data_IF_042551843884
#
_entry.id   IF_042551843884
#
_cell.length_a   1.000
_cell.length_b   1.000
_cell.length_c   1.000
_cell.angle_alpha   90.00
_cell.angle_beta   90.00
_cell.angle_gamma   90.00
#
_symmetry.space_group_name_H-M   'P 1'
#
loop_
_entity.id
_entity.type
_entity.pdbx_description
1 polymer ?
#
# COMPACT_ATOMS: atom_id res chain seq x y z
N UNK A 1 -11.21 -33.99 -39.18
CA UNK A 1 -10.34 -33.14 -39.07
C UNK A 1 -9.31 -32.73 -37.90
N UNK A 2 -8.10 -32.83 -37.86
CA UNK A 2 -7.32 -32.55 -36.78
C UNK A 2 -6.87 -31.40 -36.84
N UNK A 3 -6.29 -30.55 -36.07
CA UNK A 3 -5.90 -29.14 -35.64
C UNK A 3 -4.24 -29.57 -35.48
N UNK A 4 -3.68 -29.19 -36.13
CA UNK A 4 -2.20 -29.29 -35.38
C UNK A 4 -1.87 -28.79 -34.10
N UNK A 5 -0.87 -28.70 -33.37
CA UNK A 5 -0.79 -28.00 -31.99
C UNK A 5 -0.34 -26.89 -31.83
N UNK A 6 0.15 -26.66 -32.89
CA UNK A 6 1.10 -25.63 -33.28
C UNK A 6 0.31 -24.41 -33.94
N UNK A 7 -0.94 -24.79 -34.04
CA UNK A 7 -2.19 -23.60 -34.70
C UNK A 7 -3.09 -23.16 -33.32
N UNK A 8 -2.93 -24.41 -32.48
CA UNK A 8 -3.40 -23.95 -30.71
C UNK A 8 -2.03 -22.65 -30.17
N UNK A 9 -1.07 -23.10 -30.30
CA UNK A 9 -0.17 -21.99 -29.44
C UNK A 9 -0.62 -19.92 -30.57
N UNK A 10 -0.99 -20.56 -31.88
CA UNK A 10 -0.57 -18.90 -32.52
C UNK A 10 -2.18 -18.44 -32.02
N UNK A 11 -2.97 -19.22 -31.49
CA UNK A 11 -4.03 -18.60 -30.94
C UNK A 11 -3.79 -17.57 -29.73
N UNK A 12 -2.89 -18.44 -28.63
CA UNK A 12 -2.72 -17.97 -27.63
C UNK A 12 -2.10 -16.44 -27.56
N UNK A 13 -1.08 -16.35 -28.39
CA UNK A 13 -0.60 -14.40 -28.84
C UNK A 13 -1.71 -13.33 -29.15
N UNK A 14 -1.59 -12.55 -28.67
CA UNK A 14 -2.29 -11.63 -28.78
C UNK A 14 -3.33 -11.05 -27.55
N UNK A 15 -2.92 -11.55 -26.24
CA UNK A 15 -3.21 -10.91 -25.00
C UNK A 15 -2.08 -9.65 -24.89
N UNK A 16 -2.83 -8.41 -25.37
CA UNK A 16 -1.26 -7.21 -25.04
C UNK A 16 -1.93 -7.18 -23.65
N UNK A 17 -0.73 -7.51 -22.73
CA UNK A 17 -0.49 -6.83 -21.72
C UNK A 17 -0.90 -5.48 -21.61
N UNK A 18 -2.27 -5.05 -21.19
CA UNK A 18 -2.06 -3.98 -20.79
C UNK A 18 -1.52 -3.55 -19.57
N UNK A 19 -0.78 -3.48 -18.94
CA UNK A 19 -0.62 -2.47 -17.53
C UNK A 19 -1.59 -1.73 -16.95
N UNK A 20 -2.34 -2.25 -16.24
CA UNK A 20 -3.46 -1.57 -15.77
C UNK A 20 -2.95 0.11 -15.04
N UNK A 21 -2.35 0.84 -16.23
CA UNK A 21 -2.10 1.88 -15.64
C UNK A 21 -3.70 2.43 -15.26
N UNK A 22 -4.97 1.67 -14.63
CA UNK A 22 -6.11 2.55 -14.05
C UNK A 22 -5.69 3.65 -13.26
N UNK A 23 -5.15 4.74 -13.78
CA UNK A 23 -4.96 5.86 -13.41
C UNK A 23 -6.26 6.03 -12.55
N UNK A 24 -6.79 6.41 -11.48
CA UNK A 24 -7.80 6.32 -11.07
C UNK A 24 -8.30 7.32 -11.40
N UNK A 25 -9.06 7.79 -12.62
CA UNK A 25 -9.75 8.80 -12.42
C UNK A 25 -10.55 9.79 -11.33
N UNK A 26 -9.82 10.95 -10.83
CA UNK A 26 -10.05 11.51 -9.47
C UNK A 26 -11.54 11.86 -10.08
N UNK A 27 -12.80 11.32 -9.81
CA UNK A 27 -13.91 12.17 -9.77
C UNK A 27 -14.63 10.78 -8.94
N UNK A 28 -15.44 11.24 -7.69
CA UNK A 28 -16.36 10.92 -6.94
C UNK A 28 -15.80 10.73 -5.45
N UNK A 29 -15.54 11.44 -4.94
CA UNK A 29 -15.13 11.51 -3.49
C UNK A 29 -16.99 11.67 -3.05
N UNK A 30 -18.08 10.92 -2.93
CA UNK A 30 -18.76 10.63 -2.26
C UNK A 30 -18.98 10.26 -0.46
N UNK A 31 -19.51 11.54 -0.55
CA UNK A 31 -19.29 11.60 1.19
C UNK A 31 -20.63 10.34 1.64
N UNK A 32 -19.28 9.11 1.99
CA UNK A 32 -20.19 7.96 2.40
C UNK A 32 -20.56 8.22 4.39
N UNK A 33 -21.57 9.24 4.62
CA UNK A 33 -22.03 10.07 5.73
C UNK A 33 -22.42 7.96 5.92
N UNK A 34 -22.14 7.80 7.32
CA UNK A 34 -23.04 7.05 7.96
C UNK A 34 -22.71 5.13 7.90
N UNK A 35 -21.46 5.08 8.31
CA UNK A 35 -21.33 3.31 9.06
C UNK A 35 -20.50 3.41 10.56
N UNK A 36 -21.32 4.11 11.45
CA UNK A 36 -20.64 3.54 12.62
C UNK A 36 -20.47 2.07 13.32
N UNK A 37 -19.85 1.53 12.77
CA UNK A 37 -19.56 -0.06 13.29
C UNK A 37 -17.79 0.70 13.62
N UNK A 38 -17.74 0.04 14.90
CA UNK A 38 -16.53 0.01 15.73
C UNK A 38 -15.49 -0.92 15.31
N UNK A 39 -15.12 -0.43 14.02
CA UNK A 39 -13.32 -0.47 13.60
C UNK A 39 -12.86 0.41 14.25
N UNK A 40 -12.03 -0.45 14.80
CA UNK A 40 -10.77 0.76 15.63
C UNK A 40 -10.36 1.63 15.14
N UNK A 41 -10.60 2.88 15.41
CA UNK A 41 -11.02 4.04 14.63
C UNK A 41 -9.35 4.83 13.91
N UNK A 42 -9.45 4.29 12.87
CA UNK A 42 -7.96 4.37 11.87
C UNK A 42 -8.23 5.75 11.81
N UNK A 43 -7.17 6.18 11.56
CA UNK A 43 -6.96 7.48 11.12
C UNK A 43 -6.10 8.02 9.45
N UNK A 44 -6.84 8.44 9.14
CA UNK A 44 -6.12 8.77 7.78
C UNK A 44 -4.63 9.18 7.72
N UNK A 45 -3.71 9.18 7.27
CA UNK A 45 -2.55 9.34 6.68
C UNK A 45 -2.54 9.52 5.07
N UNK A 46 -1.89 10.61 4.56
CA UNK A 46 -1.85 11.37 3.42
C UNK A 46 -0.73 11.74 2.73
N UNK A 47 0.08 11.44 2.12
CA UNK A 47 1.62 11.43 1.93
C UNK A 47 1.75 11.83 0.19
N UNK A 48 2.59 12.61 -0.10
CA UNK A 48 2.96 12.95 -1.23
C UNK A 48 4.28 12.08 -2.16
N UNK A 49 3.90 10.71 -2.91
CA UNK A 49 4.97 10.47 -3.15
C UNK A 49 5.61 10.61 -4.67
N UNK A 50 6.57 10.44 -4.82
CA UNK A 50 7.08 10.57 -6.21
C UNK A 50 6.12 9.24 -7.31
N UNK A 51 5.89 9.29 -8.67
CA UNK A 51 4.79 8.65 -9.40
C UNK A 51 5.81 7.02 -9.53
N UNK A 52 7.01 7.01 -9.53
CA UNK A 52 8.33 6.01 -10.22
C UNK A 52 8.17 5.18 -9.03
N UNK A 53 8.62 5.55 -7.52
CA UNK A 53 7.94 5.08 -6.63
C UNK A 53 7.19 4.74 -6.09
N UNK A 54 5.99 4.79 -6.22
CA UNK A 54 4.29 5.10 -6.02
C UNK A 54 4.04 3.24 -6.86
N UNK A 55 4.76 3.45 -8.35
CA UNK A 55 4.71 2.30 -9.08
C UNK A 55 5.55 1.13 -8.47
N UNK A 56 6.66 1.31 -7.75
CA UNK A 56 7.40 0.11 -7.28
C UNK A 56 7.31 -0.43 -5.88
N UNK A 57 6.63 0.54 -5.48
CA UNK A 57 5.88 0.23 -4.38
C UNK A 57 4.54 -0.91 -4.03
N UNK A 58 3.26 -0.12 -5.56
CA UNK A 58 2.60 -1.52 -5.51
C UNK A 58 3.04 -2.61 -6.46
N UNK A 59 4.15 -2.77 -7.37
CA UNK A 59 4.84 -4.11 -7.80
C UNK A 59 5.30 -5.10 -6.47
N UNK A 60 6.11 -4.41 -5.22
CA UNK A 60 6.26 -4.80 -4.24
C UNK A 60 5.36 -5.69 -3.28
N UNK A 61 4.32 -4.82 -3.61
CA UNK A 61 2.90 -5.03 -3.26
C UNK A 61 2.33 -6.40 -3.29
N UNK A 62 2.11 -6.63 -4.66
CA UNK A 62 1.73 -7.67 -5.78
C UNK A 62 3.00 -8.90 -5.42
N UNK A 63 3.97 -8.38 -5.76
CA UNK A 63 4.87 -10.00 -5.74
C UNK A 63 4.84 -10.27 -3.89
N UNK A 64 4.62 -9.27 -3.26
CA UNK A 64 4.74 -10.16 -1.41
C UNK A 64 3.33 -10.78 -1.54
N UNK A 65 2.02 -10.42 -2.13
CA UNK A 65 1.10 -10.96 -1.87
C UNK A 65 0.61 -12.24 -3.02
N UNK A 66 1.66 -12.48 -4.33
CA UNK A 66 1.77 -13.68 -4.86
C UNK A 66 2.51 -14.58 -3.79
N UNK A 67 3.47 -14.34 -3.20
CA UNK A 67 4.35 -15.27 -2.41
C UNK A 67 3.81 -15.52 -1.02
N UNK A 68 2.23 -15.23 -0.64
CA UNK A 68 1.26 -15.41 0.54
C UNK A 68 1.59 -14.43 1.35
N UNK A 69 1.94 -13.31 1.16
CA UNK A 69 1.90 -12.55 2.21
C UNK A 69 0.46 -11.92 3.01
N UNK A 70 0.51 -11.69 4.74
CA UNK A 70 -0.67 -11.77 5.31
C UNK A 70 -1.39 -10.57 4.77
N UNK A 71 -0.93 -9.53 4.19
CA UNK A 71 -2.38 -8.13 4.02
C UNK A 71 -2.47 -8.21 2.89
N UNK A 72 -4.09 -8.29 2.88
CA UNK A 72 -4.77 -8.00 1.53
C UNK A 72 -5.62 -7.03 0.67
N UNK A 73 -4.90 -5.58 1.70
CA UNK A 73 -4.62 -4.77 0.91
C UNK A 73 -3.81 -3.45 1.31
N UNK A 74 -3.28 -2.82 -0.06
CA UNK A 74 -2.05 -2.40 -0.09
C UNK A 74 -1.70 -1.19 1.16
N UNK A 75 -3.03 -0.99 2.05
CA UNK A 75 -2.74 0.28 2.89
C UNK A 75 -2.35 -0.62 4.28
N UNK A 76 -2.88 -1.54 4.38
CA UNK A 76 -2.64 -2.84 5.31
C UNK A 76 -1.11 -3.35 5.32
N UNK A 77 -0.97 -3.09 4.22
CA UNK A 77 0.63 -3.87 4.14
C UNK A 77 1.71 -2.56 4.41
N UNK A 78 0.96 -1.32 3.69
CA UNK A 78 2.23 -0.22 4.24
C UNK A 78 2.00 0.03 5.52
N UNK A 79 0.45 -0.11 6.24
CA UNK A 79 1.01 0.48 7.45
C UNK A 79 1.71 -0.66 8.48
N UNK A 80 1.53 -2.00 8.03
CA UNK A 80 3.16 -2.98 8.49
C UNK A 80 3.58 -2.76 8.96
N UNK A 81 4.49 -2.19 7.29
CA UNK A 81 6.03 -1.70 7.46
C UNK A 81 6.17 -0.61 7.80
N UNK A 82 5.24 0.63 8.16
CA UNK A 82 5.51 2.00 8.86
C UNK A 82 5.81 1.29 9.98
N UNK A 83 4.98 0.28 10.72
CA UNK A 83 5.10 -0.44 12.10
C UNK A 83 5.86 -0.70 12.41
N UNK A 84 6.36 -1.56 11.79
CA UNK A 84 7.73 -2.20 11.94
C UNK A 84 9.01 -1.37 12.20
N UNK A 85 9.28 0.04 11.09
CA UNK A 85 9.90 0.91 11.11
C UNK A 85 10.15 1.75 13.12
N UNK A 86 8.86 1.66 13.24
CA UNK A 86 8.62 2.02 14.49
C UNK A 86 8.92 1.27 15.60
N UNK A 87 8.78 0.20 15.78
CA UNK A 87 9.27 -0.96 16.89
C UNK A 87 10.64 -0.93 16.79
N UNK A 88 11.28 -1.27 15.13
CA UNK A 88 12.90 -0.87 15.31
C UNK A 88 13.18 -0.06 15.79
N UNK A 89 12.74 1.53 15.79
CA UNK A 89 12.98 2.51 16.46
C UNK A 89 13.19 2.93 18.00
N UNK A 90 12.04 2.10 18.52
CA UNK A 90 11.64 2.42 19.51
C UNK A 90 12.83 1.07 20.47
N UNK A 91 13.27 0.17 19.72
CA UNK A 91 13.64 -1.28 20.08
C UNK A 91 15.08 -0.16 20.51
N UNK A 92 15.27 0.60 19.35
CA UNK A 92 17.40 0.79 19.10
C UNK A 92 17.40 1.98 20.01
N UNK A 93 16.14 3.23 20.30
CA UNK A 93 16.60 4.26 20.69
C UNK A 93 14.97 4.59 22.17
N UNK A 94 14.61 4.06 22.84
CA UNK A 94 13.86 3.92 23.29
C UNK A 94 13.72 2.89 24.50
N UNK A 95 15.08 2.00 24.73
CA UNK A 95 14.72 0.85 25.41
C UNK A 95 13.91 -0.57 24.83
N UNK A 96 13.35 -0.50 23.89
CA UNK A 96 12.16 -0.90 23.23
C UNK A 96 10.64 -0.88 23.92
N UNK A 97 10.55 0.49 24.60
CA UNK A 97 9.12 0.99 25.32
C UNK A 97 8.60 2.00 23.85
N UNK A 98 7.31 1.67 24.19
CA UNK A 98 6.38 2.73 22.98
C UNK A 98 6.82 4.30 22.98
N UNK A 99 6.83 4.60 21.66
CA UNK A 99 6.99 6.10 22.25
C UNK A 99 5.23 6.59 22.26
N UNK A 100 5.53 8.16 23.16
CA UNK A 100 4.22 8.68 23.72
C UNK A 100 3.85 9.30 21.91
N UNK A 101 2.33 8.86 21.61
CA UNK A 101 2.20 9.60 20.22
C UNK A 101 1.98 11.10 20.52
N UNK A 102 2.55 11.81 19.38
CA UNK A 102 2.71 13.20 19.04
C UNK A 102 1.13 13.81 18.32
N UNK A 103 0.44 14.63 19.00
CA UNK A 103 -0.60 15.07 18.47
C UNK A 103 -0.25 15.86 16.92
N UNK A 104 -0.92 15.70 15.74
CA UNK A 104 -0.90 16.69 14.78
C UNK A 104 -0.50 18.40 15.04
N UNK A 105 0.19 18.84 14.69
CA UNK A 105 0.30 20.61 15.25
C UNK A 105 1.78 20.96 16.14
N UNK A 106 1.94 19.42 16.82
CA UNK A 106 2.79 19.49 17.88
C UNK A 106 4.61 19.47 17.66
N UNK A 107 4.85 19.56 16.15
CA UNK A 107 6.10 19.33 15.69
C UNK A 107 6.83 20.16 15.86
N UNK A 108 7.73 20.52 17.06
CA UNK A 108 8.68 21.37 16.70
C UNK A 108 9.39 22.48 15.78
N UNK A 109 9.18 23.87 15.52
CA UNK A 109 9.86 24.37 14.10
C UNK A 109 11.26 24.70 14.27
N UNK A 110 11.89 23.97 15.31
CA UNK A 110 13.29 23.92 15.70
C UNK A 110 14.03 22.77 15.43
N UNK A 111 15.36 22.35 15.68
CA UNK A 111 16.01 21.53 15.79
C UNK A 111 15.86 20.66 17.15
N UNK A 112 15.29 19.70 16.90
CA UNK A 112 15.63 18.12 17.91
C UNK A 112 16.76 18.11 18.30
N UNK A 113 17.33 18.03 19.69
CA UNK A 113 18.12 17.75 19.99
C UNK A 113 18.77 16.65 20.47
#
# INVERSE_FOLDING_TARGET
>A
MKTTPYEALNALSKASVNNPVIAGTANTAGTASGASNARSACTKFTIRLDRELLGRIRAAYLRDLASGGQHRSLSAWAAAHLAAVVEANEAAHNNGDPYEPVAPGVVPQGRLQ
#
